data_IF_024969712066
#
_entry.id   IF_024969712066
#
_cell.length_a   1.000
_cell.length_b   1.000
_cell.length_c   1.000
_cell.angle_alpha   90.00
_cell.angle_beta   90.00
_cell.angle_gamma   90.00
#
_symmetry.space_group_name_H-M   'P 1'
#
loop_
_entity.id
_entity.type
_entity.pdbx_description
1 polymer ?
#
# COMPACT_ATOMS: atom_id res chain seq x y z
N UNK A 1 41.39 -51.68 20.81
CA UNK A 1 40.48 -50.71 21.10
C UNK A 1 40.81 -49.15 19.79
N UNK A 2 42.07 -49.15 19.36
CA UNK A 2 42.57 -47.96 18.92
C UNK A 2 41.71 -47.01 17.64
N UNK A 3 41.11 -48.24 16.89
CA UNK A 3 40.21 -47.87 15.84
C UNK A 3 39.03 -46.98 16.05
N UNK A 4 38.49 -47.49 17.20
CA UNK A 4 37.60 -47.06 18.17
C UNK A 4 37.18 -45.45 18.81
N UNK A 5 38.54 -45.51 19.43
CA UNK A 5 39.00 -44.10 20.26
C UNK A 5 39.31 -43.17 19.06
N UNK A 6 40.05 -43.37 17.60
CA UNK A 6 40.13 -42.44 16.97
C UNK A 6 38.61 -41.49 16.29
N UNK A 7 37.51 -43.06 15.84
CA UNK A 7 35.94 -42.09 15.67
C UNK A 7 36.00 -41.74 16.95
N UNK A 8 35.63 -41.93 17.87
CA UNK A 8 35.10 -41.07 19.19
C UNK A 8 35.97 -39.75 19.59
N UNK A 9 37.01 -39.68 18.64
CA UNK A 9 37.55 -38.38 18.92
C UNK A 9 37.07 -37.73 17.80
N UNK A 10 37.27 -38.08 16.58
CA UNK A 10 36.54 -37.39 14.60
C UNK A 10 34.95 -37.12 15.39
N UNK A 11 34.50 -37.44 15.77
CA UNK A 11 33.08 -37.43 15.99
C UNK A 11 32.82 -35.98 17.35
N UNK A 12 34.15 -36.44 18.16
CA UNK A 12 33.96 -34.98 19.22
C UNK A 12 34.04 -33.52 18.09
N UNK A 13 35.79 -33.76 17.78
CA UNK A 13 36.42 -32.63 16.30
C UNK A 13 34.78 -31.92 15.97
N UNK A 14 34.17 -33.05 15.18
CA UNK A 14 32.96 -32.47 14.52
C UNK A 14 32.20 -31.57 14.83
N UNK A 15 31.53 -31.75 16.27
CA UNK A 15 30.57 -31.58 17.24
C UNK A 15 31.46 -30.02 17.62
N UNK A 16 32.14 -29.67 18.36
CA UNK A 16 33.39 -29.10 18.30
C UNK A 16 32.88 -27.81 17.25
N UNK A 17 33.44 -28.27 15.75
CA UNK A 17 33.11 -27.48 15.10
C UNK A 17 32.10 -26.65 14.33
N UNK A 18 30.84 -27.78 14.47
CA UNK A 18 29.72 -27.04 14.45
C UNK A 18 29.50 -26.19 15.29
N UNK A 19 29.42 -26.30 16.96
CA UNK A 19 29.12 -25.24 17.53
C UNK A 19 29.90 -24.19 17.53
N UNK A 20 30.95 -24.27 16.62
CA UNK A 20 31.61 -23.00 16.43
C UNK A 20 30.81 -22.00 15.42
N UNK A 21 30.57 -22.87 13.98
CA UNK A 21 30.34 -22.09 13.35
C UNK A 21 28.48 -21.75 13.20
N UNK A 22 27.94 -22.61 13.67
CA UNK A 22 26.13 -22.84 14.36
C UNK A 22 25.90 -21.18 14.56
N UNK A 23 26.90 -20.86 16.07
CA UNK A 23 26.88 -19.36 17.00
C UNK A 23 26.43 -18.36 15.81
N UNK A 24 26.36 -18.50 14.76
CA UNK A 24 26.07 -17.25 14.02
C UNK A 24 24.36 -17.42 13.12
N UNK A 25 23.73 -17.77 13.73
CA UNK A 25 22.37 -17.77 13.34
C UNK A 25 21.34 -16.79 14.43
N UNK A 26 21.92 -15.81 14.54
CA UNK A 26 21.20 -14.42 15.01
C UNK A 26 21.02 -13.75 14.31
N UNK A 27 19.62 -13.18 13.29
CA UNK A 27 19.01 -12.58 12.96
C UNK A 27 19.14 -10.89 13.04
N UNK A 28 20.67 -10.44 12.60
CA UNK A 28 21.30 -8.76 12.69
C UNK A 28 19.68 -8.15 12.11
N UNK A 29 18.63 -7.72 12.96
CA UNK A 29 17.74 -6.60 12.81
C UNK A 29 18.37 -5.74 14.60
N UNK A 30 18.57 -4.55 13.55
CA UNK A 30 18.37 -3.32 14.12
C UNK A 30 17.74 -3.04 15.61
N UNK A 31 17.54 -2.39 16.60
CA UNK A 31 16.78 -1.85 17.84
C UNK A 31 16.47 -2.56 18.58
N UNK A 32 17.17 -2.50 20.17
CA UNK A 32 16.40 -2.75 21.31
C UNK A 32 15.12 -2.86 21.38
N UNK A 33 14.66 -3.96 21.69
CA UNK A 33 13.56 -4.50 22.49
C UNK A 33 14.31 -5.89 23.50
N UNK A 34 13.97 -5.20 24.51
CA UNK A 34 14.16 -5.95 25.82
C UNK A 34 13.75 -7.67 25.56
N UNK A 35 14.27 -8.90 25.95
CA UNK A 35 14.31 -10.27 25.56
C UNK A 35 12.80 -10.59 26.29
N UNK A 36 12.02 -9.97 25.05
CA UNK A 36 10.56 -10.66 25.63
C UNK A 36 10.96 -12.72 25.14
N UNK A 37 11.05 -13.45 25.95
CA UNK A 37 10.86 -14.50 26.44
C UNK A 37 9.61 -15.09 25.78
N UNK A 38 9.68 -16.27 25.00
CA UNK A 38 8.33 -16.24 24.41
C UNK A 38 7.26 -17.22 25.29
N UNK A 39 7.66 -17.26 26.92
CA UNK A 39 6.98 -17.59 27.68
C UNK A 39 6.78 -17.22 28.88
N UNK A 40 5.54 -17.00 29.15
CA UNK A 40 4.93 -16.22 30.21
C UNK A 40 4.97 -16.25 31.45
N UNK A 41 6.53 -17.56 31.83
CA UNK A 41 6.80 -17.85 33.01
C UNK A 41 7.38 -16.61 33.72
N UNK A 42 7.72 -15.75 33.24
CA UNK A 42 8.81 -15.36 34.22
C UNK A 42 8.21 -13.31 34.23
N UNK A 43 7.57 -13.07 35.35
CA UNK A 43 7.19 -11.64 36.17
C UNK A 43 5.76 -11.84 36.21
N UNK A 44 5.73 -12.96 36.92
CA UNK A 44 4.05 -12.91 37.45
C UNK A 44 2.87 -13.06 36.58
N UNK A 45 3.25 -12.84 35.17
CA UNK A 45 2.78 -13.37 33.96
C UNK A 45 2.08 -14.89 33.52
N UNK A 46 2.24 -15.62 34.50
CA UNK A 46 2.05 -17.28 34.29
C UNK A 46 0.32 -17.23 33.96
N UNK A 47 -0.74 -16.64 34.68
CA UNK A 47 -1.90 -16.90 34.68
C UNK A 47 -2.10 -15.92 33.37
N UNK A 48 -1.43 -15.11 32.45
CA UNK A 48 -1.94 -14.60 31.30
C UNK A 48 -1.47 -14.94 30.00
N UNK A 49 -2.05 -16.13 29.74
CA UNK A 49 -1.76 -16.49 28.61
C UNK A 49 -1.89 -15.55 27.10
N UNK A 50 -0.95 -15.18 26.20
CA UNK A 50 -1.39 -14.58 24.64
C UNK A 50 -1.52 -15.36 24.01
N UNK A 51 -3.01 -15.95 24.27
CA UNK A 51 -3.65 -16.72 23.13
C UNK A 51 -4.21 -15.54 22.00
N UNK A 52 -3.49 -15.73 20.99
CA UNK A 52 -4.58 -14.95 19.86
C UNK A 52 -5.98 -15.84 19.39
N UNK A 53 -5.77 -17.04 19.34
CA UNK A 53 -6.74 -17.95 19.41
C UNK A 53 -7.99 -17.46 20.29
N UNK A 54 -8.01 -16.69 21.50
CA UNK A 54 -9.19 -16.15 22.13
C UNK A 54 -9.78 -15.30 21.96
N UNK A 55 -10.97 -15.06 21.70
CA UNK A 55 -11.36 -13.54 21.04
C UNK A 55 -11.75 -12.64 22.27
N UNK A 56 -11.38 -12.60 23.64
CA UNK A 56 -11.36 -11.98 23.93
C UNK A 56 -9.99 -11.42 25.04
N UNK A 57 -8.78 -12.36 24.40
CA UNK A 57 -7.78 -12.04 24.17
C UNK A 57 -6.62 -11.54 23.27
N UNK A 58 -7.99 -11.26 22.26
CA UNK A 58 -6.90 -10.91 21.36
C UNK A 58 -6.68 -9.21 21.13
N UNK A 59 -5.54 -8.65 20.85
CA UNK A 59 -5.27 -7.22 20.94
C UNK A 59 -6.71 -6.72 19.54
N UNK A 60 -7.85 -6.23 20.69
CA UNK A 60 -8.75 -5.51 19.48
C UNK A 60 -8.33 -4.31 18.75
N UNK A 61 -8.09 -4.00 17.26
CA UNK A 61 -7.34 -2.97 16.68
C UNK A 61 -8.57 -1.64 17.55
N UNK A 62 -8.07 -1.06 18.21
CA UNK A 62 -8.80 0.35 18.57
C UNK A 62 -8.93 0.76 17.14
N UNK A 63 -10.63 1.08 17.26
CA UNK A 63 -11.56 1.86 16.65
C UNK A 63 -10.92 3.28 15.59
N UNK A 64 -10.09 2.85 14.41
CA UNK A 64 -9.04 3.74 13.53
C UNK A 64 -9.62 5.10 13.91
N UNK A 65 -9.45 6.45 14.13
CA UNK A 65 -9.89 7.94 14.74
C UNK A 65 -10.34 8.25 13.05
N UNK A 66 -11.69 8.45 12.87
CA UNK A 66 -12.15 8.71 11.85
C UNK A 66 -11.76 10.05 11.36
N UNK A 67 -10.65 10.59 10.71
CA UNK A 67 -10.34 11.58 10.02
C UNK A 67 -11.51 12.32 9.64
N UNK A 68 -12.17 13.60 9.70
CA UNK A 68 -13.01 13.96 8.85
C UNK A 68 -12.72 14.55 7.53
N UNK A 69 -13.13 14.29 6.27
CA UNK A 69 -12.67 14.51 5.50
C UNK A 69 -12.22 16.14 4.99
N UNK A 70 -11.42 16.54 4.57
CA UNK A 70 -11.42 18.13 4.13
C UNK A 70 -12.13 18.22 3.05
N UNK A 71 -12.68 19.56 3.68
CA UNK A 71 -13.94 20.15 2.59
C UNK A 71 -13.12 20.67 1.72
N UNK A 72 -11.91 21.16 1.57
CA UNK A 72 -11.17 22.04 0.53
C UNK A 72 -11.06 20.53 -0.27
N UNK A 73 -11.35 21.17 -1.44
CA UNK A 73 -11.07 20.12 -3.22
C UNK A 73 -9.71 20.96 -3.59
N UNK A 74 -8.33 20.10 -3.76
CA UNK A 74 -7.45 20.47 -4.42
C UNK A 74 -6.80 20.40 -5.88
N UNK A 75 -6.42 20.75 -6.57
CA UNK A 75 -6.19 20.36 -7.84
C UNK A 75 -4.79 19.05 -7.90
N UNK A 76 -5.16 18.48 -8.61
CA UNK A 76 -4.29 16.94 -8.82
C UNK A 76 -2.95 17.22 -9.33
N UNK A 77 -3.15 18.71 -10.13
CA UNK A 77 -1.79 19.10 -10.18
C UNK A 77 -0.37 19.46 -9.83
N UNK A 78 -1.35 20.57 -8.99
CA UNK A 78 -0.59 21.71 -8.62
C UNK A 78 -0.56 21.82 -7.31
N UNK A 79 -1.61 20.79 -6.27
CA UNK A 79 -2.21 21.33 -4.53
C UNK A 79 -2.61 22.37 -4.47
N UNK A 80 -2.67 23.05 -5.29
CA UNK A 80 -3.90 24.38 -5.13
C UNK A 80 -5.03 24.32 -5.06
N UNK A 81 -5.85 25.23 -3.78
CA UNK A 81 -7.27 24.91 -3.44
C UNK A 81 -8.18 25.56 -4.63
N UNK A 82 -9.23 24.95 -5.32
CA UNK A 82 -10.07 25.03 -6.28
C UNK A 82 -11.31 25.44 -6.08
N UNK A 83 -11.42 26.59 -5.92
CA UNK A 83 -12.65 27.26 -5.81
C UNK A 83 -14.04 27.31 -6.72
N UNK A 84 -14.89 27.11 -6.55
CA UNK A 84 -15.97 27.15 -7.49
C UNK A 84 -16.14 28.75 -8.29
N UNK A 85 -15.61 29.70 -8.17
CA UNK A 85 -15.65 30.66 -8.55
C UNK A 85 -14.50 30.56 -9.76
N UNK A 86 -13.15 29.89 -9.86
CA UNK A 86 -12.40 29.82 -10.44
C UNK A 86 -12.56 29.41 -11.52
N UNK A 87 -13.72 28.27 -11.37
CA UNK A 87 -14.07 27.04 -12.00
C UNK A 87 -14.72 27.43 -13.70
N UNK A 88 -14.59 27.31 -14.74
CA UNK A 88 -15.19 28.20 -15.86
C UNK A 88 -15.96 26.19 -15.89
N UNK A 89 -17.05 27.00 -16.57
CA UNK A 89 -18.32 26.10 -17.04
C UNK A 89 -18.20 26.00 -18.53
N UNK A 90 -17.33 24.29 -19.12
CA UNK A 90 -17.64 24.23 -20.76
C UNK A 90 -18.51 23.58 -21.01
N UNK A 91 -19.02 24.21 -21.94
CA UNK A 91 -20.52 23.92 -23.11
C UNK A 91 -19.51 22.64 -23.93
N UNK A 92 -20.01 21.24 -24.03
CA UNK A 92 -19.21 20.32 -25.19
C UNK A 92 -20.35 20.45 -26.57
N UNK A 93 -20.22 20.81 -27.12
CA UNK A 93 -21.04 20.42 -28.89
C UNK A 93 -20.98 19.31 -29.09
N UNK A 94 -21.76 18.06 -28.79
CA UNK A 94 -21.90 16.83 -29.47
C UNK A 94 -22.08 16.44 -31.24
N UNK A 95 -21.27 15.69 -31.38
CA UNK A 95 -20.86 15.11 -32.57
C UNK A 95 -22.25 14.65 -33.74
N UNK A 96 -22.95 15.19 -34.35
CA UNK A 96 -23.97 14.72 -35.14
C UNK A 96 -23.69 13.67 -35.88
N UNK A 97 -23.60 12.61 -35.93
CA UNK A 97 -23.31 11.45 -37.13
C UNK A 97 -24.67 10.86 -37.24
N UNK A 98 -25.07 10.55 -38.84
CA UNK A 98 -26.75 10.27 -38.84
C UNK A 98 -26.55 8.82 -39.11
N UNK A 99 -25.29 8.18 -38.98
CA UNK A 99 -24.75 6.44 -39.34
C UNK A 99 -24.87 5.84 -38.20
N UNK A 100 -24.15 6.77 -36.77
CA UNK A 100 -24.16 6.47 -35.44
C UNK A 100 -24.99 6.60 -34.85
N UNK A 101 -25.79 5.48 -34.58
CA UNK A 101 -27.09 5.07 -33.82
C UNK A 101 -26.71 4.87 -32.02
N UNK A 102 -25.33 4.41 -32.26
CA UNK A 102 -24.97 3.86 -30.59
C UNK A 102 -25.16 5.32 -29.82
N UNK A 103 -24.90 4.80 -28.52
CA UNK A 103 -25.28 5.93 -26.98
C UNK A 103 -23.95 6.92 -27.25
N UNK A 104 -24.21 8.03 -26.96
CA UNK A 104 -22.49 8.70 -26.58
C UNK A 104 -21.37 7.88 -26.10
N UNK A 105 -21.85 7.16 -24.85
CA UNK A 105 -20.46 6.59 -24.64
C UNK A 105 -19.51 5.24 -25.14
N UNK A 106 -20.19 5.08 -25.86
CA UNK A 106 -20.13 3.92 -27.24
C UNK A 106 -19.47 4.58 -28.41
N UNK A 107 -20.07 5.54 -28.59
CA UNK A 107 -19.14 6.48 -29.67
C UNK A 107 -17.48 6.86 -29.45
N UNK A 108 -16.68 6.42 -30.54
CA UNK A 108 -15.33 7.18 -30.60
C UNK A 108 -15.37 8.59 -30.62
N UNK A 109 -15.96 9.22 -31.30
CA UNK A 109 -15.50 10.72 -31.23
C UNK A 109 -17.21 11.16 -30.92
N UNK A 110 -16.84 12.11 -29.15
CA UNK A 110 -18.38 12.36 -28.56
C UNK A 110 -18.65 13.48 -28.68
N UNK A 111 -17.54 14.15 -28.90
CA UNK A 111 -17.74 15.92 -28.81
C UNK A 111 -16.67 16.59 -29.42
N UNK A 112 -17.32 17.51 -30.24
CA UNK A 112 -16.65 18.47 -31.44
C UNK A 112 -16.26 20.25 -30.75
N UNK A 113 -15.40 20.18 -31.24
CA UNK A 113 -14.95 21.88 -30.70
C UNK A 113 -16.36 23.25 -31.79
N UNK A 114 -16.87 24.04 -30.91
CA UNK A 114 -17.83 24.59 -31.53
C UNK A 114 -17.27 25.82 -32.58
N UNK A 115 -15.92 25.85 -32.52
CA UNK A 115 -16.09 26.74 -33.73
C UNK A 115 -14.86 26.29 -34.58
N UNK A 116 -14.14 25.32 -34.58
CA UNK A 116 -13.42 24.37 -35.74
C UNK A 116 -13.84 23.44 -35.92
N UNK A 117 -14.95 23.01 -35.36
CA UNK A 117 -16.01 21.26 -35.48
C UNK A 117 -14.87 20.14 -35.63
N UNK A 118 -13.54 20.55 -35.11
CA UNK A 118 -12.35 19.54 -34.70
C UNK A 118 -12.90 18.60 -33.71
N UNK A 119 -12.65 17.17 -33.44
CA UNK A 119 -13.01 16.00 -32.80
C UNK A 119 -12.44 16.38 -32.06
N UNK A 120 -12.48 16.38 -30.61
CA UNK A 120 -12.18 17.03 -29.33
C UNK A 120 -11.98 14.92 -28.48
N UNK A 121 -10.80 14.71 -28.65
CA UNK A 121 -10.28 13.56 -28.37
C UNK A 121 -9.20 13.77 -26.83
N UNK A 122 -8.82 12.87 -26.52
CA UNK A 122 -7.84 12.78 -25.34
C UNK A 122 -6.39 13.07 -25.63
N UNK A 123 -5.80 13.03 -26.98
CA UNK A 123 -4.29 12.94 -27.01
C UNK A 123 -4.55 14.59 -27.84
N UNK A 124 -5.69 15.58 -28.23
CA UNK A 124 -5.58 16.83 -28.20
C UNK A 124 -5.55 17.57 -27.52
N UNK A 125 -4.29 18.37 -26.91
CA UNK A 125 -4.43 19.51 -26.31
C UNK A 125 -5.62 20.71 -26.79
N UNK A 126 -6.57 20.64 -26.11
CA UNK A 126 -7.73 21.79 -25.64
C UNK A 126 -7.39 23.18 -24.92
N UNK A 127 -7.81 24.19 -25.09
CA UNK A 127 -7.62 25.20 -24.17
C UNK A 127 -8.97 26.06 -24.60
N UNK A 128 -9.53 26.51 -22.93
CA UNK A 128 -10.52 27.01 -22.80
C UNK A 128 -10.59 28.51 -22.83
N UNK A 129 -11.07 29.41 -23.20
CA UNK A 129 -11.25 30.64 -23.50
C UNK A 129 -11.92 31.37 -22.48
N UNK A 130 -11.66 31.95 -21.12
CA UNK A 130 -12.73 32.48 -20.38
C UNK A 130 -13.63 33.80 -21.29
N UNK A 131 -14.29 34.25 -21.71
CA UNK A 131 -15.52 34.86 -22.33
C UNK A 131 -15.27 36.35 -20.60
N UNK A 132 -14.94 37.22 -20.98
CA UNK A 132 -14.68 38.93 -19.92
C UNK A 132 -15.91 38.60 -19.61
#
# INVERSE_FOLDING_TARGET
EESNEKSATEELQKLQNFLKYEKNIIPTSSKTSTSTSVSNMAGGRAKTLPSFWIPSKTPEAKAAPLKKPEKTIYCPVSGKPLKLKDLITVKFTEIKDPDDKKSLIVKDARYMCPITHDVLSNSVPCAVIKTT
#
